data_IF_858621656011
#
_entry.id   IF_858621656011
#
_cell.length_a   1.000
_cell.length_b   1.000
_cell.length_c   1.000
_cell.angle_alpha   90.00
_cell.angle_beta   90.00
_cell.angle_gamma   90.00
#
_symmetry.space_group_name_H-M   'P 1'
#
loop_
_entity.id
_entity.type
_entity.pdbx_description
1 polymer ?
#
# COMPACT_ATOMS: atom_id res chain seq x y z
N UNK A 1 16.33 17.65 9.36
CA UNK A 1 17.00 16.41 8.97
C UNK A 1 17.49 15.31 10.12
N UNK A 2 16.30 14.52 10.26
CA UNK A 2 16.42 13.12 11.20
C UNK A 2 17.77 12.70 11.20
N UNK A 3 18.57 12.59 12.73
CA UNK A 3 20.03 12.29 12.41
C UNK A 3 19.74 11.17 12.20
N UNK A 4 21.19 10.21 11.54
CA UNK A 4 21.42 9.27 10.91
C UNK A 4 21.02 7.87 11.48
N UNK A 5 20.77 7.78 12.65
CA UNK A 5 20.42 6.61 13.34
C UNK A 5 19.50 6.32 13.59
N UNK A 6 18.45 7.65 13.62
CA UNK A 6 16.89 7.39 13.42
C UNK A 6 16.34 6.63 12.25
N UNK A 7 17.29 6.45 10.97
CA UNK A 7 16.62 6.45 9.63
C UNK A 7 16.39 4.91 9.37
N UNK A 8 17.65 3.88 10.08
CA UNK A 8 17.53 2.71 9.81
C UNK A 8 16.15 2.09 10.84
N UNK A 9 16.12 2.07 11.89
CA UNK A 9 15.16 1.79 12.51
C UNK A 9 13.94 2.01 12.28
N UNK A 10 13.72 3.55 11.85
CA UNK A 10 12.36 3.52 11.22
C UNK A 10 12.05 2.86 9.71
N UNK A 11 13.42 2.53 9.23
CA UNK A 11 13.09 1.74 7.74
C UNK A 11 12.44 0.47 7.98
N UNK A 12 13.08 -0.21 9.21
CA UNK A 12 13.00 -1.29 9.73
C UNK A 12 11.32 -1.74 10.27
N UNK A 13 11.11 -0.22 10.74
CA UNK A 13 9.41 -0.36 11.19
C UNK A 13 8.82 -0.45 10.17
N UNK A 14 8.39 -0.01 9.40
CA UNK A 14 7.91 0.50 8.11
C UNK A 14 8.13 -0.77 7.40
N UNK A 15 9.22 -1.15 7.39
CA UNK A 15 9.27 -2.78 6.35
C UNK A 15 8.62 -3.72 7.44
N UNK A 16 8.99 -3.86 8.50
CA UNK A 16 8.48 -4.87 9.70
C UNK A 16 6.59 -4.84 10.02
N UNK A 17 6.37 -3.56 10.30
CA UNK A 17 5.04 -2.94 10.42
C UNK A 17 4.06 -3.17 8.92
N UNK A 18 4.55 -2.56 7.71
CA UNK A 18 4.11 -2.95 6.59
C UNK A 18 3.85 -4.71 5.79
N UNK A 19 4.72 -5.46 6.08
CA UNK A 19 5.12 -6.83 5.79
C UNK A 19 3.94 -7.56 6.81
N UNK A 20 3.84 -6.97 8.48
CA UNK A 20 2.86 -8.05 9.00
C UNK A 20 1.30 -7.42 8.61
N UNK A 21 1.15 -6.19 8.58
CA UNK A 21 0.07 -5.68 7.41
C UNK A 21 -0.65 -6.25 6.64
N UNK A 22 0.42 -6.57 5.32
CA UNK A 22 -0.14 -6.69 4.39
C UNK A 22 -0.06 -8.06 4.55
N UNK A 23 0.37 -9.32 5.55
CA UNK A 23 0.32 -10.64 5.39
C UNK A 23 -0.85 -10.86 5.92
N UNK A 24 -1.46 -10.16 7.48
CA UNK A 24 -2.38 -10.38 7.83
C UNK A 24 -3.34 -10.30 6.83
N UNK A 25 -3.54 -9.00 6.24
CA UNK A 25 -5.00 -8.35 5.36
C UNK A 25 -5.25 -9.73 4.19
N UNK A 26 -3.73 -10.28 3.72
CA UNK A 26 -4.18 -11.91 2.65
C UNK A 26 -4.52 -12.68 3.16
N UNK A 27 -3.98 -12.87 4.67
CA UNK A 27 -4.55 -14.31 5.27
C UNK A 27 -5.99 -14.11 5.38
N UNK A 28 -6.69 -13.10 5.25
CA UNK A 28 -8.17 -13.05 5.25
C UNK A 28 -9.24 -13.75 4.46
N UNK A 29 -10.21 -14.26 4.45
CA UNK A 29 -10.34 -15.37 3.56
C UNK A 29 -11.00 -14.15 2.03
N UNK A 30 -11.40 -13.14 2.31
CA UNK A 30 -11.54 -12.52 1.44
C UNK A 30 -10.61 -12.07 -0.05
N UNK A 31 -9.25 -12.50 0.47
CA UNK A 31 -8.02 -12.34 -0.35
C UNK A 31 -8.02 -14.02 -1.19
N UNK A 32 -7.94 -14.83 -0.26
CA UNK A 32 -8.01 -16.04 -1.01
C UNK A 32 -9.24 -17.13 -1.14
N UNK A 33 -10.33 -17.05 -0.55
CA UNK A 33 -11.46 -17.87 -0.81
C UNK A 33 -12.13 -18.06 -2.23
N UNK A 34 -12.40 -16.97 -2.98
CA UNK A 34 -12.86 -16.78 -4.07
C UNK A 34 -11.74 -17.34 -5.31
N UNK A 35 -10.75 -17.62 -5.05
CA UNK A 35 -9.89 -18.55 -5.89
C UNK A 35 -9.82 -19.97 -5.96
N UNK A 36 -10.51 -20.07 -4.24
CA UNK A 36 -10.48 -21.42 -3.62
C UNK A 36 -11.83 -21.99 -4.32
N UNK A 37 -12.80 -21.43 -4.18
CA UNK A 37 -14.30 -21.42 -4.96
C UNK A 37 -14.24 -21.98 -6.21
N UNK A 38 -13.70 -20.56 -7.05
CA UNK A 38 -13.17 -21.17 -8.46
C UNK A 38 -13.18 -22.12 -8.70
N UNK A 39 -11.33 -22.11 -8.21
CA UNK A 39 -10.73 -23.70 -8.36
C UNK A 39 -11.56 -24.49 -8.32
N UNK A 40 -12.13 -25.28 -6.97
CA UNK A 40 -12.96 -25.94 -6.89
C UNK A 40 -14.05 -26.36 -7.81
N UNK A 41 -14.85 -25.00 -8.29
CA UNK A 41 -16.07 -25.04 -9.38
C UNK A 41 -15.78 -25.90 -10.43
N UNK A 42 -14.67 -25.05 -10.68
CA UNK A 42 -13.52 -25.64 -11.80
C UNK A 42 -12.87 -26.89 -12.32
N UNK A 43 -12.83 -27.29 -10.76
CA UNK A 43 -11.92 -28.63 -10.83
C UNK A 43 -10.43 -28.43 -11.11
N UNK A 44 -9.89 -27.54 -10.89
CA UNK A 44 -8.23 -26.91 -10.94
C UNK A 44 -7.58 -27.88 -10.12
N UNK A 45 -5.83 -28.42 -10.51
CA UNK A 45 -5.09 -28.65 -9.50
C UNK A 45 -4.68 -27.63 -8.42
N UNK A 46 -4.50 -28.42 -7.87
CA UNK A 46 -3.95 -27.48 -6.82
C UNK A 46 -2.62 -26.20 -6.83
N UNK A 47 -2.10 -26.71 -8.17
CA UNK A 47 -1.07 -25.98 -9.12
C UNK A 47 -1.77 -24.94 -9.21
N UNK A 48 -2.51 -25.19 -10.02
CA UNK A 48 -3.29 -24.28 -11.45
C UNK A 48 -4.08 -22.95 -10.04
N UNK A 49 -4.32 -23.58 -9.51
CA UNK A 49 -5.17 -22.58 -8.41
C UNK A 49 -3.63 -21.48 -7.54
N UNK A 50 -2.88 -22.15 -7.55
CA UNK A 50 -1.09 -21.24 -6.48
C UNK A 50 -1.22 -20.40 -7.97
N UNK A 51 -1.01 -20.84 -8.71
CA UNK A 51 -0.51 -20.22 -10.50
C UNK A 51 -1.20 -18.73 -10.45
N UNK A 52 -2.60 -19.32 -10.17
CA UNK A 52 -3.47 -17.82 -10.27
C UNK A 52 -3.50 -17.21 -9.22
N UNK A 53 -3.70 -17.50 -7.87
CA UNK A 53 -3.49 -17.01 -7.16
C UNK A 53 -2.26 -15.84 -7.22
N UNK A 54 -1.43 -16.53 -7.02
CA UNK A 54 0.04 -15.49 -6.99
C UNK A 54 0.13 -15.19 -8.58
N UNK A 55 -0.64 -14.95 -9.57
CA UNK A 55 -0.28 -14.20 -10.74
C UNK A 55 -1.08 -12.76 -10.03
N UNK A 56 -2.45 -13.14 -10.03
CA UNK A 56 -3.20 -11.98 -9.32
C UNK A 56 -3.15 -11.43 -7.93
N UNK A 57 -1.74 -11.74 -7.10
CA UNK A 57 -1.48 -10.81 -6.26
C UNK A 57 -0.02 -10.37 -6.51
N UNK A 58 0.76 -10.81 -7.43
CA UNK A 58 1.50 -9.87 -8.45
C UNK A 58 1.21 -8.76 -8.91
N UNK A 59 0.15 -9.09 -9.74
CA UNK A 59 -0.74 -8.26 -10.77
C UNK A 59 -1.27 -6.92 -9.87
N UNK A 60 -2.04 -7.67 -8.41
CA UNK A 60 -2.56 -6.16 -7.36
C UNK A 60 -1.30 -5.49 -6.24
N UNK A 61 -0.39 -5.72 -6.19
CA UNK A 61 1.02 -5.67 -5.42
C UNK A 61 1.58 -4.36 -6.79
N UNK A 62 1.67 -4.83 -7.79
CA UNK A 62 2.22 -3.94 -8.73
C UNK A 62 1.39 -2.84 -9.19
N UNK A 63 -0.12 -3.22 -9.23
CA UNK A 63 -0.79 -2.06 -9.38
C UNK A 63 -0.83 -1.11 -8.44
N UNK A 64 -0.76 -1.07 -6.76
CA UNK A 64 -0.75 -0.27 -5.90
C UNK A 64 0.74 -0.20 -5.84
N UNK A 65 1.61 -0.33 -5.82
CA UNK A 65 2.80 -0.06 -6.15
C UNK A 65 3.27 1.46 -6.98
N UNK A 66 2.52 1.33 -8.00
CA UNK A 66 2.42 1.96 -8.84
C UNK A 66 1.90 3.12 -8.99
N UNK A 67 0.45 3.19 -8.77
CA UNK A 67 -0.41 4.09 -8.13
C UNK A 67 0.05 5.02 -7.01
N UNK A 68 0.93 4.20 -5.79
CA UNK A 68 1.53 4.58 -4.62
C UNK A 68 2.79 5.63 -5.28
N UNK A 69 3.79 5.20 -5.93
CA UNK A 69 4.37 6.42 -6.62
C UNK A 69 4.15 7.17 -7.62
N UNK A 70 3.17 7.16 -8.24
CA UNK A 70 2.36 8.10 -9.15
C UNK A 70 1.93 9.06 -7.86
N UNK A 71 0.92 8.77 -7.09
CA UNK A 71 0.98 9.85 -5.60
C UNK A 71 2.13 10.61 -4.89
N UNK A 72 3.05 9.42 -4.92
CA UNK A 72 4.32 10.24 -4.17
C UNK A 72 4.79 11.18 -5.32
N UNK A 73 4.81 10.91 -6.31
CA UNK A 73 5.27 11.50 -7.80
C UNK A 73 4.72 12.98 -7.59
N UNK A 74 3.51 13.08 -7.90
CA UNK A 74 2.47 14.36 -7.62
C UNK A 74 2.58 15.42 -6.31
N UNK A 75 3.04 14.52 -5.43
CA UNK A 75 3.51 15.44 -3.92
C UNK A 75 4.52 16.30 -4.43
N UNK A 76 5.27 15.73 -4.93
CA UNK A 76 6.53 15.85 -5.04
C UNK A 76 6.92 17.16 -5.82
N UNK A 77 5.49 17.15 -6.86
CA UNK A 77 5.53 17.94 -7.83
C UNK A 77 4.85 19.26 -7.73
N UNK A 78 3.97 18.87 -6.35
CA UNK A 78 2.98 20.02 -5.91
C UNK A 78 3.67 20.54 -4.30
N UNK A 79 4.68 20.01 -4.32
CA UNK A 79 5.34 20.65 -2.85
C UNK A 79 5.56 22.34 -3.10
N UNK A 80 5.38 22.88 -3.80
CA UNK A 80 5.77 23.96 -3.52
C UNK A 80 4.73 25.31 -3.47
N UNK A 81 3.59 24.59 -4.35
CA UNK A 81 2.20 25.12 -4.33
C UNK A 81 1.83 25.04 -3.21
N UNK A 82 1.55 23.55 -2.44
CA UNK A 82 1.03 23.17 -0.92
C UNK A 82 1.76 24.32 -0.27
N UNK A 83 3.22 24.44 0.06
CA UNK A 83 3.72 25.40 0.64
C UNK A 83 3.54 26.23 1.07
N UNK A 84 3.25 26.64 -0.37
CA UNK A 84 2.25 28.89 -0.21
C UNK A 84 0.79 28.64 0.42
N UNK A 85 0.12 27.40 -0.01
CA UNK A 85 -1.02 27.16 0.96
C UNK A 85 -1.34 26.82 1.96
N UNK A 86 -0.92 25.86 2.21
CA UNK A 86 -0.83 25.52 4.02
C UNK A 86 -1.06 25.97 4.93
N UNK A 87 -0.05 26.64 5.30
CA UNK A 87 -0.05 27.71 6.25
C UNK A 87 -1.21 28.82 5.99
N UNK A 88 -2.05 29.45 5.66
CA UNK A 88 -2.87 29.64 5.39
C UNK A 88 -4.34 29.20 5.43
N UNK A 89 -4.07 27.98 4.88
CA UNK A 89 -5.50 26.97 5.36
C UNK A 89 -5.06 26.42 6.77
N UNK A 90 -4.47 26.27 6.76
CA UNK A 90 -4.30 25.79 8.73
C UNK A 90 -4.47 26.97 9.64
N UNK A 91 -3.94 28.06 8.99
CA UNK A 91 -4.33 29.33 9.88
C UNK A 91 -5.72 29.93 10.00
N UNK A 92 -6.39 29.42 9.14
CA UNK A 92 -7.56 30.11 8.72
C UNK A 92 -8.36 28.82 9.33
N UNK A 93 -8.28 27.84 9.01
CA UNK A 93 -9.33 26.63 9.52
C UNK A 93 -8.47 26.79 11.29
N UNK A 94 -7.47 26.85 12.16
CA UNK A 94 -7.35 27.63 13.29
C UNK A 94 -8.24 28.45 13.84
N UNK A 95 -8.20 29.90 13.33
CA UNK A 95 -8.77 30.21 13.74
C UNK A 95 -10.31 30.99 13.24
N UNK A 96 -11.00 30.14 12.25
CA UNK A 96 -12.30 30.05 12.14
C UNK A 96 -13.02 29.18 12.58
N UNK A 97 -12.26 28.12 13.83
CA UNK A 97 -13.53 27.26 14.87
C UNK A 97 -13.09 28.12 16.03
#
# INVERSE_FOLDING_TARGET
MSPPDLEQPVLLSLLGGGFAAAFLHAALPTHWLPFVLVGRAQRWSAARSLAAVTAAGLAHIASTVMVGSLIVAAGLALDTVVAGLLPWLSAALLFGF
#
